data_IF_943582313145
#
_entry.id   IF_943582313145
#
_cell.length_a   1.000
_cell.length_b   1.000
_cell.length_c   1.000
_cell.angle_alpha   90.00
_cell.angle_beta   90.00
_cell.angle_gamma   90.00
#
_symmetry.space_group_name_H-M   'P 1'
#
loop_
_entity.id
_entity.type
_entity.pdbx_description
1 polymer ?
#
# COMPACT_ATOMS: atom_id res chain seq x y z
N UNK A 1 -26.14 7.15 32.37
CA UNK A 1 -24.28 6.89 32.83
C UNK A 1 -23.89 5.35 32.49
N UNK A 2 -24.78 4.21 32.76
CA UNK A 2 -23.90 2.80 32.43
C UNK A 2 -24.38 3.03 31.06
N UNK A 3 -25.03 3.07 30.16
CA UNK A 3 -25.09 3.29 28.84
C UNK A 3 -24.23 4.18 27.94
N UNK A 4 -23.63 5.01 28.51
CA UNK A 4 -23.06 6.20 28.07
C UNK A 4 -21.14 5.07 28.21
N UNK A 5 -21.32 4.39 29.24
CA UNK A 5 -19.77 3.99 29.14
C UNK A 5 -19.74 2.54 28.92
N UNK A 6 -21.05 1.68 28.37
CA UNK A 6 -21.18 0.59 27.30
C UNK A 6 -20.79 0.95 25.96
N UNK A 7 -20.77 2.67 25.39
CA UNK A 7 -21.30 2.92 24.23
C UNK A 7 -19.46 3.15 24.06
N UNK A 8 -18.65 4.03 25.22
CA UNK A 8 -17.76 3.99 25.13
C UNK A 8 -16.96 3.21 24.94
N UNK A 9 -17.20 2.19 25.49
CA UNK A 9 -16.04 0.81 25.77
C UNK A 9 -16.25 0.49 24.20
N UNK A 10 -17.27 0.27 23.64
CA UNK A 10 -17.79 -0.53 23.01
C UNK A 10 -17.00 0.13 21.63
N UNK A 11 -17.06 1.26 21.31
CA UNK A 11 -16.02 2.76 19.97
C UNK A 11 -14.68 2.55 20.32
N UNK A 12 -14.18 2.32 21.66
CA UNK A 12 -12.67 1.82 22.36
C UNK A 12 -12.44 0.58 21.58
N UNK A 13 -13.24 -0.76 22.19
CA UNK A 13 -13.11 -1.75 21.46
C UNK A 13 -12.67 -2.02 20.02
N UNK A 14 -13.98 -1.37 19.12
CA UNK A 14 -13.73 -1.25 17.58
C UNK A 14 -11.94 -0.13 17.04
N UNK A 15 -11.65 0.74 17.47
CA UNK A 15 -11.00 1.44 17.22
C UNK A 15 -9.70 0.38 17.44
N UNK A 16 -9.59 -0.16 19.02
CA UNK A 16 -8.28 -0.68 18.97
C UNK A 16 -8.24 -1.99 18.03
N UNK A 17 -9.60 -2.69 17.40
CA UNK A 17 -9.19 -4.46 16.56
C UNK A 17 -8.99 -3.64 15.15
N UNK A 18 -9.44 -2.43 15.21
CA UNK A 18 -8.87 -1.73 13.86
C UNK A 18 -7.49 -1.44 13.86
N UNK A 19 -7.03 -0.77 14.67
CA UNK A 19 -5.60 -0.94 14.74
C UNK A 19 -4.30 -2.16 15.03
N UNK A 20 -4.91 -3.13 15.34
CA UNK A 20 -4.02 -4.11 15.84
C UNK A 20 -4.65 -5.08 14.60
N UNK A 21 -5.70 -5.02 13.97
CA UNK A 21 -5.30 -5.70 12.11
C UNK A 21 -4.78 -5.37 11.40
N UNK A 22 -3.85 -6.02 11.30
CA UNK A 22 -3.22 -5.87 10.07
C UNK A 22 -4.11 -5.65 8.67
N UNK A 23 -3.15 -4.84 7.86
CA UNK A 23 -3.69 -4.76 6.50
C UNK A 23 -2.58 -5.32 5.62
N UNK A 24 -3.48 -5.92 4.64
CA UNK A 24 -3.21 -6.78 3.49
C UNK A 24 -2.83 -6.44 2.07
N UNK A 25 -1.78 -6.01 1.41
CA UNK A 25 -1.90 -5.69 -0.38
C UNK A 25 -1.86 -6.65 -0.62
N UNK A 26 -2.26 -6.87 -2.13
CA UNK A 26 -2.07 -8.08 -2.80
C UNK A 26 -1.93 -7.65 -4.39
N UNK A 27 -1.00 -7.80 -5.36
CA UNK A 27 -1.04 -7.88 -6.23
C UNK A 27 -0.41 -8.50 -7.56
N UNK A 28 -1.35 -8.86 -8.02
CA UNK A 28 -1.04 -10.26 -9.20
C UNK A 28 -1.67 -9.73 -10.82
N UNK A 29 -0.45 -9.70 -11.60
CA UNK A 29 -0.56 -9.29 -13.10
C UNK A 29 -1.31 -10.32 -13.92
N UNK A 30 -0.79 -11.67 -13.38
CA UNK A 30 -1.83 -12.70 -14.16
C UNK A 30 -2.93 -12.57 -14.20
N UNK A 31 -3.80 -12.50 -13.13
CA UNK A 31 -4.98 -12.68 -12.74
C UNK A 31 -5.99 -11.16 -12.83
N UNK A 32 -4.99 -10.59 -13.10
CA UNK A 32 -5.41 -8.82 -13.09
C UNK A 32 -5.82 -8.02 -11.46
N UNK A 33 -5.04 -8.99 -10.60
CA UNK A 33 -6.08 -8.67 -9.38
C UNK A 33 -4.86 -7.78 -8.33
N UNK A 34 -5.62 -6.39 -7.94
CA UNK A 34 -5.02 -5.91 -7.19
C UNK A 34 -5.51 -5.68 -6.12
N UNK A 35 -5.62 -5.83 -5.03
CA UNK A 35 -6.43 -5.94 -3.76
C UNK A 35 -5.48 -5.31 -2.50
N UNK A 36 -6.82 -4.64 -1.86
CA UNK A 36 -6.33 -4.02 -0.64
C UNK A 36 -6.94 -4.49 0.78
N UNK A 37 -6.80 -5.44 1.91
CA UNK A 37 -7.80 -5.93 2.51
C UNK A 37 -7.14 -5.66 3.71
N UNK A 38 -8.20 -5.41 4.76
CA UNK A 38 -8.27 -5.28 6.10
C UNK A 38 -8.93 -6.50 6.71
N UNK A 39 -8.67 -7.58 7.76
CA UNK A 39 -9.32 -8.70 7.99
C UNK A 39 -10.92 -7.94 8.84
N UNK A 40 -12.33 -8.04 8.30
CA UNK A 40 -13.90 -7.35 8.92
C UNK A 40 -13.86 -5.83 8.95
N UNK A 41 -12.87 -5.64 8.21
CA UNK A 41 -12.82 -3.90 8.16
C UNK A 41 -13.53 -3.55 7.08
N UNK A 42 -12.27 -3.59 5.50
CA UNK A 42 -12.00 -2.70 4.48
C UNK A 42 -11.46 -3.81 3.10
N UNK A 43 -12.84 -3.97 2.66
CA UNK A 43 -11.90 -4.83 1.21
C UNK A 43 -11.77 -3.93 0.26
N UNK A 44 -10.97 -3.63 -0.58
CA UNK A 44 -10.98 -3.03 -2.25
C UNK A 44 -9.93 -3.51 -3.45
N UNK A 45 -11.08 -3.71 -4.20
CA UNK A 45 -10.22 -4.51 -4.90
C UNK A 45 -10.30 -3.84 -6.40
N UNK A 46 -9.29 -3.86 -7.15
CA UNK A 46 -9.61 -3.13 -8.64
C UNK A 46 -9.85 -4.79 -10.03
N UNK A 47 -9.80 -4.60 -10.47
CA UNK A 47 -10.35 -6.10 -11.92
C UNK A 47 -10.07 -4.83 -12.57
N UNK A 48 -8.98 -5.20 -13.48
CA UNK A 48 -9.08 -4.26 -14.93
C UNK A 48 -9.32 -5.59 -16.00
N UNK A 49 -10.72 -5.31 -16.64
CA UNK A 49 -11.27 -6.14 -17.32
C UNK A 49 -12.79 -7.04 -17.00
N UNK A 50 -13.59 -6.39 -16.02
CA UNK A 50 -14.72 -6.59 -15.70
C UNK A 50 -15.14 -5.31 -15.34
N UNK A 51 -16.98 -5.24 -15.62
CA UNK A 51 -17.48 -4.03 -15.62
C UNK A 51 -17.34 -2.88 -14.05
N UNK A 52 -17.24 -3.49 -13.27
CA UNK A 52 -16.91 -3.11 -12.06
C UNK A 52 -15.46 -2.80 -12.01
N UNK A 53 -14.71 -1.59 -12.30
CA UNK A 53 -13.50 -1.34 -12.34
C UNK A 53 -12.83 -1.72 -10.96
N UNK A 54 -13.61 -0.89 -10.37
CA UNK A 54 -13.62 -0.37 -8.67
C UNK A 54 -14.64 -1.39 -7.49
N UNK A 55 -14.23 -2.13 -6.89
CA UNK A 55 -15.48 -2.63 -5.66
C UNK A 55 -14.32 -2.56 -4.57
N UNK A 56 -15.59 -1.98 -3.62
CA UNK A 56 -14.84 -1.40 -2.09
C UNK A 56 -15.99 -1.99 -0.76
N UNK A 57 -15.84 -2.79 -0.07
CA UNK A 57 -16.61 -3.59 0.60
C UNK A 57 -16.26 -2.84 2.47
N UNK A 58 -16.78 -2.48 2.54
CA UNK A 58 -16.66 -1.46 4.31
C UNK A 58 -17.50 -2.51 5.21
N UNK A 59 -16.96 -3.62 6.48
CA UNK A 59 -17.66 -4.09 7.25
C UNK A 59 -18.17 -5.05 6.59
N UNK A 60 -17.94 -5.54 5.25
CA UNK A 60 -18.63 -6.60 4.38
C UNK A 60 -19.67 -5.91 3.76
N UNK A 61 -19.97 -4.57 3.92
CA UNK A 61 -21.46 -3.81 2.77
C UNK A 61 -20.61 -3.51 1.73
N UNK A 62 -21.21 -3.52 0.28
CA UNK A 62 -20.27 -3.25 -0.96
C UNK A 62 -20.93 -1.52 -1.35
N UNK A 63 -19.76 -1.02 -1.00
CA UNK A 63 -20.18 0.54 -1.37
C UNK A 63 -20.03 0.87 -2.79
N UNK A 64 -21.07 1.55 -3.50
CA UNK A 64 -20.58 1.70 -4.70
C UNK A 64 -19.93 2.82 -4.85
N UNK A 65 -18.78 2.94 -6.03
CA UNK A 65 -18.36 4.33 -5.82
C UNK A 65 -18.32 4.89 -7.19
N UNK A 66 -19.66 5.58 -7.08
CA UNK A 66 -20.02 5.94 -8.40
C UNK A 66 -19.14 6.78 -8.39
N UNK A 67 -18.54 7.00 -9.82
CA UNK A 67 -17.78 8.05 -10.31
C UNK A 67 -18.28 8.86 -10.78
N UNK A 68 -18.77 9.93 -9.54
CA UNK A 68 -19.53 11.79 -9.47
C UNK A 68 -18.34 11.76 -10.83
N UNK A 69 -19.12 12.20 -12.20
CA UNK A 69 -18.34 12.98 -12.88
C UNK A 69 -18.59 14.82 -12.62
N UNK A 70 -17.24 15.31 -11.94
CA UNK A 70 -17.26 16.50 -11.51
C UNK A 70 -17.22 17.10 -12.53
N UNK A 71 -18.06 18.28 -12.64
CA UNK A 71 -17.97 19.43 -13.79
C UNK A 71 -16.69 19.59 -13.69
N UNK A 72 -15.99 20.05 -14.49
CA UNK A 72 -14.82 20.84 -15.26
C UNK A 72 -15.25 22.25 -15.08
N UNK A 73 -14.93 22.19 -13.80
CA UNK A 73 -14.35 23.68 -13.18
C UNK A 73 -13.58 24.26 -14.26
N UNK A 74 -14.47 25.50 -15.07
CA UNK A 74 -13.56 26.67 -15.48
C UNK A 74 -11.97 26.89 -14.79
N UNK A 75 -10.94 26.79 -15.76
CA UNK A 75 -9.98 27.52 -15.47
C UNK A 75 -9.49 28.87 -15.23
N UNK A 76 -10.02 28.99 -13.79
CA UNK A 76 -9.79 30.55 -13.44
C UNK A 76 -7.86 30.82 -13.44
N UNK A 77 -7.99 31.90 -14.17
CA UNK A 77 -6.07 31.69 -14.05
C UNK A 77 -5.64 32.32 -13.00
N UNK A 78 -4.67 31.61 -12.53
CA UNK A 78 -3.62 31.65 -11.41
C UNK A 78 -2.89 33.11 -11.16
N UNK A 79 -3.29 34.22 -10.42
CA UNK A 79 -2.24 35.00 -10.40
C UNK A 79 -0.68 34.24 -9.93
N UNK A 80 0.35 35.07 -10.73
CA UNK A 80 1.74 33.87 -10.04
C UNK A 80 2.55 34.59 -8.53
N UNK A 81 1.84 34.45 -7.87
CA UNK A 81 2.68 35.28 -6.75
C UNK A 81 3.55 34.23 -6.29
N UNK A 82 4.84 34.08 -6.39
CA UNK A 82 5.54 33.81 -5.61
C UNK A 82 5.90 33.43 -4.34
N UNK A 83 5.30 33.16 -3.52
CA UNK A 83 5.10 33.04 -2.10
C UNK A 83 6.01 31.79 -2.23
N UNK A 84 7.22 31.73 -1.83
CA UNK A 84 8.14 30.44 -1.49
C UNK A 84 7.47 29.70 0.17
N UNK A 85 6.89 28.72 -0.13
CA UNK A 85 5.83 27.84 0.59
C UNK A 85 7.20 27.69 1.65
N UNK A 86 7.03 28.43 2.77
CA UNK A 86 7.67 27.98 3.89
C UNK A 86 7.26 25.91 4.43
N UNK A 87 8.74 25.55 3.71
CA UNK A 87 8.17 24.10 4.15
C UNK A 87 8.01 24.24 5.82
N UNK A 88 6.51 23.96 5.52
CA UNK A 88 6.19 23.55 7.52
C UNK A 88 6.77 22.49 8.25
N UNK A 89 7.41 21.80 7.31
CA UNK A 89 8.46 20.43 7.88
C UNK A 89 9.94 20.36 7.83
N UNK A 90 10.28 21.51 8.39
CA UNK A 90 12.03 21.77 8.59
C UNK A 90 12.36 20.49 9.67
N UNK A 91 12.17 18.85 9.65
CA UNK A 91 12.36 18.10 10.49
C UNK A 91 14.14 18.16 10.20
N UNK A 92 14.54 17.35 11.46
CA UNK A 92 16.27 16.78 11.11
C UNK A 92 16.27 15.48 10.23
N UNK A 93 17.49 15.41 9.22
CA UNK A 93 17.57 14.40 8.79
C UNK A 93 17.28 13.10 9.13
N UNK A 94 17.76 12.58 10.31
CA UNK A 94 17.38 11.62 11.50
C UNK A 94 16.14 11.57 11.63
N UNK A 95 15.22 12.55 11.58
CA UNK A 95 14.09 12.11 11.77
C UNK A 95 13.17 11.56 10.72
N UNK A 96 13.76 11.96 9.33
CA UNK A 96 13.10 11.60 8.19
C UNK A 96 13.62 9.91 8.53
N UNK A 97 15.44 9.68 8.68
CA UNK A 97 15.80 8.35 8.77
C UNK A 97 14.95 6.97 9.59
N UNK A 98 14.23 8.04 10.94
CA UNK A 98 13.28 7.09 12.15
C UNK A 98 11.86 6.98 11.04
N UNK A 99 11.30 7.82 10.30
CA UNK A 99 10.02 7.55 9.74
C UNK A 99 10.16 6.17 8.84
N UNK A 100 11.41 6.56 7.71
CA UNK A 100 11.19 5.48 6.71
C UNK A 100 11.54 3.91 7.09
N UNK A 101 12.62 3.96 8.21
CA UNK A 101 12.95 3.02 8.72
C UNK A 101 11.91 2.45 9.63
N UNK A 102 11.29 3.12 10.27
CA UNK A 102 10.15 2.47 11.43
C UNK A 102 8.78 2.14 9.83
N UNK A 103 8.58 2.67 8.70
CA UNK A 103 7.35 2.38 7.80
C UNK A 103 8.27 0.75 6.85
N UNK A 104 9.46 0.91 6.73
CA UNK A 104 9.76 -0.61 6.47
C UNK A 104 9.81 -1.49 7.13
N UNK A 105 9.98 -1.26 8.61
CA UNK A 105 9.82 -2.51 9.38
C UNK A 105 8.04 -2.67 9.87
N UNK A 106 7.61 -1.86 9.44
CA UNK A 106 5.88 -2.25 9.87
C UNK A 106 5.36 -2.95 8.97
N UNK A 107 6.29 -2.76 7.67
CA UNK A 107 5.61 -3.59 6.13
C UNK A 107 6.90 -4.88 6.43
N UNK A 108 5.19 -6.21 5.78
CA UNK A 108 6.52 -7.62 5.95
C UNK A 108 5.89 -7.93 4.74
N UNK A 109 6.77 -8.38 3.65
CA UNK A 109 6.87 -9.45 2.90
C UNK A 109 6.64 -10.57 2.77
N UNK A 110 5.06 -11.28 2.40
CA UNK A 110 4.75 -12.25 2.60
C UNK A 110 5.28 -13.20 1.14
N UNK A 111 5.13 -12.61 0.05
CA UNK A 111 5.50 -13.10 -1.05
C UNK A 111 5.83 -11.68 -2.29
N UNK A 112 6.46 -12.11 -2.81
CA UNK A 112 7.23 -11.37 -4.00
C UNK A 112 7.70 -12.46 -5.25
N UNK A 113 6.93 -12.73 -5.91
CA UNK A 113 7.57 -13.23 -7.91
C UNK A 113 7.46 -12.14 -8.63
N UNK A 114 8.29 -12.22 -9.32
CA UNK A 114 8.00 -12.04 -10.93
C UNK A 114 8.89 -12.87 -11.94
N UNK A 115 8.45 -11.76 -13.01
CA UNK A 115 9.35 -12.81 -14.32
C UNK A 115 9.69 -11.19 -14.89
N UNK A 116 11.20 -11.91 -15.44
CA UNK A 116 11.76 -10.19 -16.35
C UNK A 116 12.39 -10.96 -17.54
N UNK A 117 11.61 -10.90 -18.70
CA UNK A 117 12.72 -10.66 -20.19
C UNK A 117 13.05 -10.01 -20.44
N UNK A 118 14.49 -9.66 -21.13
CA UNK A 118 15.01 -8.40 -21.48
C UNK A 118 15.64 -8.65 -22.50
N UNK A 119 14.50 -9.33 -23.72
CA UNK A 119 14.80 -9.43 -24.77
C UNK A 119 15.93 -9.75 -25.79
N UNK A 120 16.90 -10.65 -24.53
CA UNK A 120 18.29 -10.74 -24.67
C UNK A 120 18.90 -12.07 -24.36
N UNK A 121 19.19 -13.11 -25.12
CA UNK A 121 19.40 -14.38 -24.66
C UNK A 121 20.78 -14.38 -23.26
N UNK A 122 21.46 -13.57 -23.77
CA UNK A 122 22.65 -13.40 -23.27
C UNK A 122 22.94 -12.82 -21.74
N UNK A 123 21.96 -11.50 -21.97
CA UNK A 123 21.48 -11.19 -20.39
C UNK A 123 20.92 -11.66 -19.56
N UNK A 124 20.03 -12.02 -20.15
CA UNK A 124 19.32 -13.68 -19.26
C UNK A 124 19.51 -14.91 -18.84
N UNK A 125 20.51 -15.03 -19.27
CA UNK A 125 21.35 -16.16 -18.98
C UNK A 125 22.19 -16.37 -17.92
N UNK A 126 22.70 -14.66 -18.09
CA UNK A 126 23.96 -13.52 -17.43
C UNK A 126 23.01 -13.45 -16.09
N UNK A 127 21.39 -13.33 -15.72
CA UNK A 127 20.87 -13.12 -14.88
C UNK A 127 20.86 -13.96 -14.16
N UNK A 128 20.57 -15.27 -14.17
CA UNK A 128 20.54 -16.41 -13.90
C UNK A 128 21.36 -16.55 -12.49
N UNK A 129 22.55 -16.71 -12.57
CA UNK A 129 23.36 -16.42 -11.31
C UNK A 129 23.01 -15.25 -10.53
N UNK A 130 22.57 -14.29 -10.43
CA UNK A 130 22.57 -12.94 -9.67
C UNK A 130 20.84 -13.06 -9.25
N UNK A 131 20.17 -13.87 -9.93
CA UNK A 131 18.79 -14.29 -9.25
C UNK A 131 18.75 -15.15 -8.31
N UNK A 132 19.44 -16.15 -8.31
CA UNK A 132 20.03 -17.29 -7.58
C UNK A 132 20.18 -16.91 -6.19
N UNK A 133 21.08 -15.61 -6.30
CA UNK A 133 21.28 -14.96 -5.08
C UNK A 133 20.49 -13.78 -4.47
N UNK A 134 19.32 -13.45 -4.94
CA UNK A 134 18.36 -12.69 -4.82
C UNK A 134 17.05 -13.44 -4.14
N UNK A 135 17.11 -14.60 -4.95
CA UNK A 135 15.64 -15.53 -4.42
C UNK A 135 16.20 -16.00 -3.76
N UNK A 136 15.51 -15.66 -2.41
CA UNK A 136 16.02 -16.08 -0.85
C UNK A 136 14.45 -15.44 0.26
N UNK A 137 14.37 -16.84 0.42
CA UNK A 137 12.80 -16.10 1.70
C UNK A 137 11.75 -16.04 0.78
N UNK A 138 11.00 -15.18 0.81
CA UNK A 138 9.94 -14.55 0.37
C UNK A 138 9.89 -14.07 -0.88
N UNK A 139 11.01 -13.86 -1.59
CA UNK A 139 11.56 -13.37 -3.20
C UNK A 139 11.72 -14.72 -4.38
N UNK A 140 11.13 -14.77 -5.42
CA UNK A 140 11.26 -15.63 -6.19
C UNK A 140 10.97 -14.64 -7.64
N UNK A 141 12.45 -14.16 -8.15
CA UNK A 141 12.31 -13.83 -9.49
C UNK A 141 12.88 -14.86 -10.51
N UNK A 142 12.01 -14.80 -11.53
CA UNK A 142 13.05 -15.25 -12.85
C UNK A 142 13.11 -14.72 -13.75
N UNK A 143 14.21 -15.44 -14.66
CA UNK A 143 14.27 -14.60 -16.26
C UNK A 143 13.48 -16.11 -16.85
N UNK A 144 13.12 -15.54 -17.78
CA UNK A 144 12.44 -16.27 -18.93
C UNK A 144 12.51 -15.94 -20.41
N UNK A 145 12.33 -16.94 -21.54
CA UNK A 145 12.92 -16.39 -22.95
C UNK A 145 11.34 -16.79 -23.42
N UNK A 146 10.53 -16.03 -22.99
CA UNK A 146 8.98 -16.79 -23.61
C UNK A 146 8.28 -15.12 -23.92
N UNK A 147 8.67 -14.25 -23.55
CA UNK A 147 8.19 -12.94 -23.34
C UNK A 147 7.46 -12.79 -22.01
N UNK A 148 6.95 -13.46 -21.23
CA UNK A 148 5.91 -13.42 -19.74
C UNK A 148 6.66 -12.89 -19.21
N UNK A 149 5.91 -11.62 -19.07
CA UNK A 149 5.71 -10.91 -17.77
C UNK A 149 4.61 -11.01 -16.63
N UNK A 150 4.78 -11.14 -15.44
CA UNK A 150 4.32 -11.15 -14.21
C UNK A 150 4.76 -10.49 -12.67
N UNK A 151 3.73 -10.11 -12.01
CA UNK A 151 4.13 -9.68 -10.74
C UNK A 151 3.00 -10.39 -9.72
N UNK A 152 3.44 -10.91 -8.88
CA UNK A 152 2.93 -11.13 -7.79
C UNK A 152 3.52 -11.06 -6.37
N UNK A 153 2.48 -10.12 -5.53
CA UNK A 153 3.09 -9.65 -4.66
C UNK A 153 2.00 -9.51 -3.56
N UNK A 154 2.77 -9.73 -2.19
CA UNK A 154 1.86 -9.98 -1.12
C UNK A 154 2.48 -9.04 -0.03
N UNK A 155 1.72 -8.11 0.90
CA UNK A 155 2.22 -7.55 1.60
C UNK A 155 1.76 -7.36 2.61
N UNK A 156 2.32 -7.39 3.78
CA UNK A 156 1.30 -7.24 5.36
C UNK A 156 1.93 -6.28 6.18
N UNK A 157 0.94 -4.93 6.43
CA UNK A 157 1.38 -4.08 7.14
C UNK A 157 0.53 -3.83 8.27
N UNK A 158 1.66 -3.63 9.30
CA UNK A 158 0.93 -3.36 10.54
C UNK A 158 0.84 -2.19 10.99
N UNK A 159 -0.82 -2.07 11.35
CA UNK A 159 -1.06 -0.09 11.44
C UNK A 159 -0.47 0.04 12.74
N UNK A 160 -0.61 -0.88 13.97
CA UNK A 160 -0.08 -0.19 15.11
C UNK A 160 1.44 0.31 15.38
N UNK A 161 1.96 -0.50 14.16
CA UNK A 161 3.43 0.01 13.94
C UNK A 161 3.39 1.15 12.90
N UNK A 162 2.46 0.96 12.30
CA UNK A 162 2.77 2.50 11.68
C UNK A 162 2.80 4.02 12.33
N UNK A 163 1.26 3.67 12.93
CA UNK A 163 1.21 4.87 13.73
C UNK A 163 2.20 5.04 15.10
N UNK A 164 2.34 4.36 15.47
CA UNK A 164 3.84 4.33 16.36
C UNK A 164 4.92 4.89 16.09
N UNK A 165 5.05 4.87 14.77
CA UNK A 165 6.32 5.14 13.78
C UNK A 165 6.02 6.76 13.85
N UNK A 166 4.65 7.16 13.40
CA UNK A 166 4.58 8.46 13.01
C UNK A 166 4.45 9.20 14.05
N UNK A 167 3.97 8.71 15.45
CA UNK A 167 4.06 9.43 16.70
C UNK A 167 5.31 9.53 17.54
N UNK A 168 6.32 8.83 17.02
CA UNK A 168 7.92 8.98 17.19
C UNK A 168 8.43 10.18 15.72
N UNK A 169 7.77 10.07 15.07
CA UNK A 169 8.34 11.11 14.11
C UNK A 169 8.01 12.68 14.55
N UNK A 170 6.56 12.64 15.03
CA UNK A 170 5.98 14.09 15.49
C UNK A 170 6.72 14.37 16.37
N UNK A 171 7.13 13.41 17.88
CA UNK A 171 7.66 13.86 18.93
C UNK A 171 9.14 13.77 18.88
N UNK A 172 10.33 13.63 17.63
CA UNK A 172 11.34 13.66 17.48
C UNK A 172 11.53 14.99 17.14
N UNK A 173 12.37 16.21 17.71
CA UNK A 173 12.77 17.47 17.29
C UNK A 173 13.64 17.77 15.93
#
# INVERSE_FOLDING_TARGET
>A
MLVIYILLLAILVLLLWIVFTPLYVRVDTTLGLYEIHQAGTINMSLHPGEDEWWQVRVFGVRVRVKASEKPKKAKTPKKQGKGKKKSRFKRSASAWRCLVSGVVRSITLQQFACSVDLDNVVLNAQLVPVLMLVNRGPVSIHTNFNDQYYLQLRVKARLNRLIWTFIRFLTKK
#
